data_IF_383637696802
#
_entry.id   IF_383637696802
#
_cell.length_a   1.000
_cell.length_b   1.000
_cell.length_c   1.000
_cell.angle_alpha   90.00
_cell.angle_beta   90.00
_cell.angle_gamma   90.00
#
_symmetry.space_group_name_H-M   'P 1'
#
loop_
_entity.id
_entity.type
_entity.pdbx_description
1 polymer ?
#
# COMPACT_ATOMS: atom_id res chain seq x y z
N UNK A 1 27.23 6.28 -23.83
CA UNK A 1 27.39 7.62 -24.13
C UNK A 1 26.06 8.01 -23.03
N UNK A 2 26.70 8.60 -22.34
CA UNK A 2 26.00 9.08 -20.81
C UNK A 2 25.40 10.20 -21.19
N UNK A 3 23.87 10.23 -21.51
CA UNK A 3 23.20 12.17 -21.53
C UNK A 3 22.90 12.41 -20.30
N UNK A 4 23.54 13.51 -19.96
CA UNK A 4 24.02 14.15 -18.95
C UNK A 4 22.73 15.74 -19.11
N UNK A 5 21.61 15.44 -18.94
CA UNK A 5 20.67 16.21 -19.65
C UNK A 5 19.89 16.74 -17.95
N UNK A 6 20.61 17.99 -18.03
CA UNK A 6 20.27 18.65 -17.03
C UNK A 6 18.46 18.84 -16.50
N UNK A 7 18.43 18.47 -15.29
CA UNK A 7 16.99 18.69 -14.46
C UNK A 7 17.48 19.79 -13.71
N UNK A 8 16.99 20.56 -13.96
CA UNK A 8 16.53 22.11 -13.64
C UNK A 8 15.66 22.64 -12.96
N UNK A 9 14.29 21.26 -13.02
CA UNK A 9 13.27 21.29 -12.70
C UNK A 9 12.56 19.86 -11.36
N UNK A 10 13.48 19.12 -11.07
CA UNK A 10 13.23 18.11 -10.23
C UNK A 10 13.83 18.12 -8.59
N UNK A 11 14.15 18.91 -8.63
CA UNK A 11 15.20 19.07 -7.14
C UNK A 11 14.22 19.73 -6.18
N UNK A 12 14.78 18.59 -5.00
CA UNK A 12 14.24 18.90 -3.62
C UNK A 12 14.34 19.61 -3.02
N UNK A 13 13.74 19.92 -1.82
CA UNK A 13 13.59 21.04 -0.72
C UNK A 13 15.12 21.24 0.17
N UNK A 14 15.45 20.30 0.02
CA UNK A 14 17.23 20.24 0.55
C UNK A 14 18.20 21.08 -0.29
N UNK A 15 17.95 19.84 -1.82
CA UNK A 15 18.56 20.82 -2.97
C UNK A 15 18.50 22.15 -3.10
N UNK A 16 17.52 22.50 -3.31
CA UNK A 16 16.88 24.09 -3.26
C UNK A 16 17.75 24.88 -2.10
N UNK A 17 17.37 24.02 -0.86
CA UNK A 17 18.41 25.41 0.02
C UNK A 17 19.60 25.49 -0.01
N UNK A 18 20.44 24.17 -0.63
CA UNK A 18 21.61 23.92 -1.06
C UNK A 18 22.08 24.76 -1.87
N UNK A 19 21.85 25.07 -3.02
CA UNK A 19 21.64 26.13 -4.22
C UNK A 19 21.63 27.48 -3.91
N UNK A 20 20.22 27.84 -3.25
CA UNK A 20 20.49 29.23 -3.12
C UNK A 20 21.56 29.72 -1.89
N UNK A 21 22.26 28.85 -1.15
CA UNK A 21 23.80 28.85 -0.25
C UNK A 21 24.70 29.11 -1.31
N UNK A 22 25.29 28.20 -2.13
CA UNK A 22 26.15 28.30 -3.13
C UNK A 22 25.95 29.49 -4.08
N UNK A 23 24.72 29.82 -4.10
CA UNK A 23 24.79 31.15 -5.55
C UNK A 23 25.08 32.24 -4.34
N UNK A 24 24.62 32.32 -3.24
CA UNK A 24 24.80 33.55 -2.40
C UNK A 24 26.27 33.60 -2.01
N UNK A 25 26.97 32.32 -2.20
CA UNK A 25 28.83 32.62 -2.04
C UNK A 25 29.69 32.54 -3.14
N UNK A 26 28.63 32.30 -3.89
CA UNK A 26 29.49 32.58 -5.48
C UNK A 26 29.35 33.72 -5.67
N UNK A 27 28.09 34.76 -5.48
CA UNK A 27 28.29 36.05 -5.48
C UNK A 27 28.28 36.69 -5.10
N UNK A 28 29.06 36.28 -3.10
CA UNK A 28 30.31 36.83 -2.67
C UNK A 28 31.33 36.83 -2.93
N UNK A 29 32.03 36.01 -3.74
CA UNK A 29 33.15 35.68 -4.12
C UNK A 29 33.24 36.41 -5.45
N UNK A 30 32.34 37.10 -5.98
CA UNK A 30 32.36 37.72 -7.69
C UNK A 30 32.49 36.57 -8.73
N UNK A 31 31.48 35.38 -8.27
CA UNK A 31 32.15 34.25 -9.03
C UNK A 31 30.60 34.05 -9.53
N UNK A 32 30.35 33.43 -11.23
CA UNK A 32 29.01 33.27 -11.38
C UNK A 32 29.16 31.55 -11.13
N UNK A 33 27.66 32.00 -10.55
CA UNK A 33 27.33 30.46 -10.05
C UNK A 33 26.41 29.58 -11.22
N UNK A 34 26.66 28.51 -11.20
CA UNK A 34 26.59 27.50 -12.80
C UNK A 34 25.92 26.33 -12.75
N UNK A 35 25.27 26.46 -11.12
CA UNK A 35 24.62 24.92 -10.65
C UNK A 35 25.76 23.69 -10.27
N UNK A 36 25.00 22.75 -9.50
CA UNK A 36 26.29 21.94 -8.73
C UNK A 36 27.18 22.09 -7.53
N UNK A 37 26.70 23.05 -6.98
CA UNK A 37 27.39 23.53 -6.14
C UNK A 37 27.37 22.38 -4.31
N UNK A 38 28.71 22.91 -3.83
CA UNK A 38 28.89 21.59 -2.59
C UNK A 38 27.41 21.43 -1.65
N UNK A 39 26.76 22.56 -1.59
CA UNK A 39 25.88 23.04 -0.54
C UNK A 39 24.16 22.09 -1.32
N UNK A 40 24.28 22.33 -2.36
CA UNK A 40 22.87 22.04 -3.37
C UNK A 40 23.38 20.49 -3.39
N UNK A 41 24.68 19.95 -3.77
CA UNK A 41 24.76 18.25 -3.61
C UNK A 41 24.50 17.37 -2.29
N UNK A 42 24.81 18.36 -1.12
CA UNK A 42 24.48 17.49 0.02
C UNK A 42 23.34 17.69 0.13
N UNK A 43 22.51 18.80 -0.22
CA UNK A 43 20.95 18.75 -0.36
C UNK A 43 20.11 17.47 -0.91
N UNK A 44 20.90 17.15 -2.02
CA UNK A 44 20.10 16.39 -3.16
C UNK A 44 20.36 15.07 -2.56
N UNK A 45 21.49 14.85 -1.86
CA UNK A 45 22.06 13.20 -1.43
C UNK A 45 20.59 13.29 0.24
N UNK A 46 20.87 14.36 0.87
CA UNK A 46 19.36 14.26 1.72
C UNK A 46 17.97 13.94 1.32
N UNK A 47 17.91 14.71 -0.14
CA UNK A 47 16.14 14.48 -0.70
C UNK A 47 16.32 13.46 -1.20
N UNK A 48 17.44 12.49 -1.48
CA UNK A 48 17.04 10.90 -2.15
C UNK A 48 17.10 10.16 -0.70
N UNK A 49 17.66 10.23 0.18
CA UNK A 49 17.46 9.88 1.31
C UNK A 49 16.14 9.75 1.96
N UNK A 50 15.22 10.75 1.97
CA UNK A 50 14.17 10.78 2.33
C UNK A 50 13.38 10.48 1.51
N UNK A 51 13.54 10.30 0.35
CA UNK A 51 12.61 9.94 -1.01
C UNK A 51 12.41 8.16 -0.56
N UNK A 52 13.66 7.79 -0.75
CA UNK A 52 13.63 6.41 -0.17
C UNK A 52 13.45 5.66 0.95
N UNK A 53 13.45 6.91 1.86
CA UNK A 53 12.93 6.47 3.47
C UNK A 53 11.25 6.21 3.06
N UNK A 54 11.00 7.10 2.57
CA UNK A 54 9.72 7.31 2.51
C UNK A 54 8.80 6.43 1.26
N UNK A 55 9.40 5.69 0.11
CA UNK A 55 9.29 4.18 -0.75
C UNK A 55 9.44 3.42 0.43
N UNK A 56 10.49 3.34 1.14
CA UNK A 56 10.63 2.02 1.91
C UNK A 56 9.09 2.14 3.07
N UNK A 57 8.54 3.01 3.61
CA UNK A 57 7.54 2.80 4.45
C UNK A 57 6.21 2.56 3.82
N UNK A 58 6.28 3.21 2.75
CA UNK A 58 4.54 2.74 1.55
C UNK A 58 4.90 1.21 1.52
N UNK A 59 6.10 1.24 0.70
CA UNK A 59 6.24 -0.80 0.52
C UNK A 59 5.79 -1.64 1.54
N UNK A 60 6.19 -0.63 2.79
CA UNK A 60 5.93 -1.50 4.70
C UNK A 60 4.32 -1.54 4.65
N UNK A 61 3.54 -0.58 4.01
CA UNK A 61 1.86 -0.42 4.43
C UNK A 61 1.26 -0.97 3.42
N UNK A 62 1.95 -1.02 2.02
CA UNK A 62 1.34 -1.86 1.02
C UNK A 62 1.50 -3.40 1.42
N UNK A 63 2.26 -3.80 2.36
CA UNK A 63 2.65 -5.48 2.60
C UNK A 63 1.65 -5.72 3.71
N UNK A 64 1.20 -4.40 4.79
CA UNK A 64 0.60 -4.43 5.97
C UNK A 64 -0.82 -4.75 5.09
N UNK A 65 -1.59 -4.43 4.32
CA UNK A 65 -2.80 -3.89 3.61
C UNK A 65 -2.50 -5.62 3.14
N UNK A 66 -2.24 -5.82 2.10
CA UNK A 66 -2.00 -7.31 1.35
C UNK A 66 -2.05 -8.23 2.35
N UNK A 67 -1.82 -8.48 3.59
CA UNK A 67 -1.74 -9.15 4.83
C UNK A 67 -3.38 -9.16 5.31
N UNK A 68 -3.60 -7.94 5.52
CA UNK A 68 -5.03 -7.46 5.98
C UNK A 68 -6.17 -8.20 4.81
N UNK A 69 -6.10 -8.05 3.69
CA UNK A 69 -6.89 -8.13 2.53
C UNK A 69 -6.88 -9.93 2.74
N UNK A 70 -5.56 -10.57 2.76
CA UNK A 70 -5.49 -11.92 2.63
C UNK A 70 -6.32 -12.56 3.79
N UNK A 71 -6.19 -11.80 4.98
CA UNK A 71 -7.02 -12.52 6.33
C UNK A 71 -8.69 -12.37 6.04
N UNK A 72 -8.76 -11.12 5.54
CA UNK A 72 -10.43 -10.99 5.13
C UNK A 72 -10.47 -12.14 4.29
N UNK A 73 -10.04 -11.92 3.36
CA UNK A 73 -10.65 -13.02 2.27
C UNK A 73 -10.54 -14.52 3.39
N UNK A 74 -9.57 -14.68 3.75
CA UNK A 74 -9.73 -16.36 4.65
C UNK A 74 -10.77 -16.59 5.31
N UNK A 75 -11.87 -15.92 6.27
CA UNK A 75 -12.42 -15.04 7.14
C UNK A 75 -13.63 -15.11 5.76
N UNK A 76 -14.01 -14.55 4.85
CA UNK A 76 -14.99 -14.42 4.24
C UNK A 76 -15.40 -15.84 4.17
N UNK A 77 -13.85 -17.08 2.91
CA UNK A 77 -14.30 -18.21 2.66
C UNK A 77 -14.58 -19.17 3.44
N UNK A 78 -13.98 -19.05 5.13
CA UNK A 78 -14.19 -19.61 6.42
C UNK A 78 -16.11 -19.77 6.60
N UNK A 79 -16.59 -18.17 6.30
CA UNK A 79 -18.52 -17.65 7.06
C UNK A 79 -18.62 -18.54 5.54
N UNK A 80 -18.39 -18.19 4.49
CA UNK A 80 -19.27 -19.20 3.36
C UNK A 80 -19.67 -20.37 3.58
N UNK A 81 -18.58 -21.61 4.36
CA UNK A 81 -18.02 -22.97 4.71
C UNK A 81 -19.35 -23.34 5.83
N UNK A 82 -19.49 -21.88 6.74
CA UNK A 82 -20.40 -22.40 7.51
C UNK A 82 -21.59 -22.23 7.57
N UNK A 83 -21.56 -21.18 6.41
CA UNK A 83 -23.04 -21.09 6.33
C UNK A 83 -23.29 -22.20 4.92
N UNK A 84 -22.99 -22.71 4.50
CA UNK A 84 -23.49 -24.48 3.54
C UNK A 84 -23.70 -24.88 4.45
N UNK A 85 -22.58 -25.36 5.83
CA UNK A 85 -23.19 -26.30 6.49
C UNK A 85 -24.22 -26.42 7.09
N UNK A 86 -24.40 -25.29 7.65
CA UNK A 86 -25.82 -24.46 8.59
C UNK A 86 -26.91 -24.47 7.39
N UNK A 87 -27.05 -24.32 6.05
CA UNK A 87 -27.94 -24.58 4.61
C UNK A 87 -28.03 -26.39 4.67
N UNK A 88 -27.10 -27.00 4.68
CA UNK A 88 -27.19 -28.49 4.65
C UNK A 88 -27.87 -29.36 6.13
N UNK A 89 -27.55 -28.72 6.92
CA UNK A 89 -28.01 -29.33 8.00
C UNK A 89 -30.10 -28.71 8.56
N UNK A 90 -30.19 -27.42 8.29
CA UNK A 90 -31.12 -27.01 8.13
C UNK A 90 -32.14 -28.04 6.98
N UNK A 91 -31.48 -28.54 5.95
CA UNK A 91 -32.32 -29.07 4.95
C UNK A 91 -32.51 -30.54 5.43
N UNK A 92 -31.36 -31.22 5.88
CA UNK A 92 -31.68 -32.36 6.25
C UNK A 92 -32.47 -32.61 7.74
N UNK A 93 -32.95 -31.85 8.28
CA UNK A 93 -33.55 -31.38 9.52
C UNK A 93 -35.11 -31.56 8.80
N UNK A 94 -35.39 -30.61 8.17
CA UNK A 94 -36.76 -30.32 6.98
C UNK A 94 -37.48 -31.49 6.49
N UNK A 95 -36.33 -32.63 5.51
CA UNK A 95 -36.55 -33.47 4.89
C UNK A 95 -37.19 -34.50 6.19
N UNK A 96 -36.09 -34.77 7.36
CA UNK A 96 -36.98 -35.76 8.47
C UNK A 96 -38.27 -35.19 8.81
N UNK A 97 -38.20 -33.90 9.54
CA UNK A 97 -39.54 -33.49 9.45
C UNK A 97 -40.90 -33.78 8.69
N UNK A 98 -40.98 -33.37 7.17
CA UNK A 98 -41.67 -34.07 6.04
C UNK A 98 -41.70 -35.15 6.48
N UNK A 99 -40.67 -36.24 6.61
CA UNK A 99 -40.93 -37.59 6.39
C UNK A 99 -41.69 -37.78 7.62
N UNK A 100 -41.38 -37.47 8.90
CA UNK A 100 -42.43 -37.91 10.11
C UNK A 100 -43.63 -36.98 9.36
N UNK A 101 -44.07 -36.19 9.28
CA UNK A 101 -45.38 -35.51 8.47
C UNK A 101 -45.67 -36.28 7.87
N UNK A 102 -45.63 -37.34 7.04
CA UNK A 102 -46.16 -38.11 6.20
C UNK A 102 -46.18 -39.48 6.88
N UNK A 103 -45.73 -39.85 7.57
CA UNK A 103 -45.89 -40.70 8.89
C UNK A 103 -47.19 -40.33 9.65
N UNK A 104 -47.55 -39.40 10.06
CA UNK A 104 -48.22 -39.34 10.86
C UNK A 104 -49.86 -39.27 10.30
N UNK A 105 -49.39 -38.45 9.21
CA UNK A 105 -51.12 -38.32 7.81
C UNK A 105 -51.46 -40.17 7.94
N UNK A 106 -50.03 -40.99 7.25
CA UNK A 106 -50.74 -42.31 7.18
C UNK A 106 -51.40 -43.12 8.07
N UNK A 107 -50.98 -42.56 9.24
CA UNK A 107 -51.37 -43.19 10.89
C UNK A 107 -53.23 -42.97 11.36
N UNK A 108 -53.63 -41.80 10.73
CA UNK A 108 -55.14 -40.81 10.39
C UNK A 108 -55.59 -41.56 9.58
N UNK A 109 -55.20 -42.03 8.77
CA UNK A 109 -56.25 -42.75 7.65
C UNK A 109 -56.66 -44.42 8.06
#
# INVERSE_FOLDING_TARGET
>A
MALLLILSGCEGPQAKVGAEKDKIAAEAAGQTYSGDGPSERIGAARDRAADAAREAREAAAVGLERQGDSLRRQADVQAEQLEQKAKAIRKDADERADAFHMQAEAQRK
#
